data_IF_982338272048
#
_entry.id   IF_982338272048
#
_cell.length_a   1.000
_cell.length_b   1.000
_cell.length_c   1.000
_cell.angle_alpha   90.00
_cell.angle_beta   90.00
_cell.angle_gamma   90.00
#
_symmetry.space_group_name_H-M   'P 1'
#
loop_
_entity.id
_entity.type
_entity.pdbx_description
1 polymer ?
#
# COMPACT_ATOMS: atom_id res chain seq x y z
N UNK A 1 -19.33 10.78 -25.25
CA UNK A 1 -18.05 9.35 -25.29
C UNK A 1 -17.11 9.71 -24.03
N UNK A 2 -16.64 8.78 -24.03
CA UNK A 2 -15.31 8.60 -22.24
C UNK A 2 -14.57 7.58 -22.90
N UNK A 3 -13.55 8.04 -22.22
CA UNK A 3 -12.05 7.14 -22.31
C UNK A 3 -11.66 6.73 -20.49
N UNK A 4 -12.00 5.58 -20.78
CA UNK A 4 -10.91 5.12 -19.15
C UNK A 4 -10.00 4.15 -19.16
N UNK A 5 -8.57 5.20 -18.95
CA UNK A 5 -7.54 4.27 -18.65
C UNK A 5 -6.88 4.34 -17.47
N UNK A 6 -5.18 3.88 -16.81
CA UNK A 6 -5.04 4.23 -16.29
C UNK A 6 -4.36 5.79 -16.13
N UNK A 7 -3.69 6.25 -14.52
CA UNK A 7 -3.30 7.34 -14.47
C UNK A 7 -1.91 7.99 -14.61
N UNK A 8 -0.98 6.95 -15.44
CA UNK A 8 -0.44 6.88 -16.13
C UNK A 8 -0.16 8.77 -17.28
N UNK A 9 1.03 9.20 -16.72
CA UNK A 9 1.04 10.79 -17.89
C UNK A 9 0.92 10.58 -19.01
N UNK A 10 1.20 9.79 -19.97
CA UNK A 10 1.21 9.36 -21.36
C UNK A 10 0.06 8.66 -21.32
N UNK A 11 -1.02 8.72 -20.81
CA UNK A 11 -3.00 8.89 -21.28
C UNK A 11 -3.38 10.44 -21.05
N UNK A 12 -2.55 11.11 -20.47
CA UNK A 12 -3.20 12.43 -20.44
C UNK A 12 -2.64 13.40 -21.74
N UNK A 13 -1.30 12.47 -22.39
CA UNK A 13 -0.69 12.81 -23.58
C UNK A 13 -2.01 12.32 -24.69
N UNK A 14 -2.36 11.01 -24.97
CA UNK A 14 -3.06 10.47 -26.13
C UNK A 14 -4.51 11.22 -25.85
N UNK A 15 -5.03 11.09 -24.39
CA UNK A 15 -6.55 12.39 -24.32
C UNK A 15 -6.69 13.57 -24.89
N UNK A 16 -5.12 14.07 -24.74
CA UNK A 16 -4.82 15.88 -25.29
C UNK A 16 -5.20 15.41 -27.18
N UNK A 17 -4.30 14.43 -27.46
CA UNK A 17 -4.18 14.18 -28.69
C UNK A 17 -5.21 13.68 -29.55
N UNK A 18 -6.11 13.02 -29.07
CA UNK A 18 -7.05 12.30 -29.83
C UNK A 18 -8.32 13.30 -29.56
N UNK A 19 -8.93 14.11 -28.26
CA UNK A 19 -9.19 15.27 -28.26
C UNK A 19 -9.25 16.38 -29.64
N UNK A 20 -7.86 16.45 -29.69
CA UNK A 20 -6.95 17.61 -30.85
C UNK A 20 -7.90 17.00 -32.17
N UNK A 21 -7.63 15.60 -32.35
CA UNK A 21 -7.94 15.06 -33.85
C UNK A 21 -9.25 14.63 -34.35
N UNK A 22 -10.01 14.65 -32.89
CA UNK A 22 -11.64 14.35 -33.38
C UNK A 22 -12.37 16.04 -33.15
N UNK A 23 -11.70 16.73 -32.19
CA UNK A 23 -12.39 18.23 -33.02
C UNK A 23 -11.87 18.78 -33.87
N UNK A 24 -10.83 18.28 -34.92
CA UNK A 24 -9.92 18.78 -36.09
C UNK A 24 -11.06 18.01 -37.49
N UNK A 25 -11.62 16.84 -36.93
CA UNK A 25 -11.92 15.84 -37.78
C UNK A 25 -13.72 16.43 -38.26
N UNK A 26 -14.23 16.59 -36.84
CA UNK A 26 -15.66 16.83 -36.45
C UNK A 26 -16.04 18.00 -36.59
N UNK A 27 -15.75 19.07 -35.68
CA UNK A 27 -16.28 20.68 -35.33
C UNK A 27 -16.22 20.99 -36.78
N UNK A 28 -15.35 21.08 -37.43
CA UNK A 28 -15.70 21.68 -39.06
C UNK A 28 -16.76 20.97 -40.00
N UNK A 29 -17.31 19.83 -39.54
CA UNK A 29 -18.08 19.13 -40.49
C UNK A 29 -19.32 19.33 -40.36
N UNK A 30 -20.03 20.08 -38.65
CA UNK A 30 -21.11 20.17 -37.80
C UNK A 30 -21.82 21.62 -38.21
N UNK A 31 -21.24 22.26 -39.60
CA UNK A 31 -21.98 23.48 -39.63
C UNK A 31 -23.24 23.45 -40.85
N UNK A 32 -23.14 22.16 -41.78
CA UNK A 32 -23.96 21.79 -42.88
C UNK A 32 -24.84 20.85 -42.63
N UNK A 33 -24.22 19.91 -41.23
CA UNK A 33 -25.55 18.72 -40.81
C UNK A 33 -26.43 19.40 -39.75
N UNK A 34 -27.84 19.86 -39.74
CA UNK A 34 -28.60 20.01 -38.99
C UNK A 34 -28.29 19.08 -37.59
N UNK A 35 -27.53 19.27 -36.89
CA UNK A 35 -27.31 17.75 -35.38
C UNK A 35 -28.44 18.39 -34.48
N UNK A 36 -29.94 17.92 -34.18
CA UNK A 36 -30.57 17.53 -33.55
C UNK A 36 -29.38 17.54 -32.00
N UNK A 37 -29.66 18.03 -30.65
CA UNK A 37 -29.50 18.11 -29.62
C UNK A 37 -28.54 16.75 -29.52
N UNK A 38 -27.23 16.69 -29.97
CA UNK A 38 -26.67 15.61 -30.33
C UNK A 38 -24.95 15.55 -30.84
N UNK A 39 -24.08 17.10 -30.97
CA UNK A 39 -22.81 17.11 -30.99
C UNK A 39 -21.69 16.16 -30.62
N UNK A 40 -20.60 16.11 -31.00
CA UNK A 40 -19.36 15.76 -30.45
C UNK A 40 -19.24 15.59 -28.82
N UNK A 41 -19.54 14.86 -28.30
CA UNK A 41 -19.76 15.35 -26.39
C UNK A 41 -18.48 14.61 -26.02
N UNK A 42 -17.34 14.24 -26.46
CA UNK A 42 -15.89 14.67 -26.07
C UNK A 42 -15.18 15.17 -25.70
N UNK A 43 -14.90 15.56 -24.79
CA UNK A 43 -14.70 17.04 -24.22
C UNK A 43 -13.01 16.51 -23.34
N UNK A 44 -12.45 17.70 -23.58
CA UNK A 44 -11.40 17.64 -21.88
C UNK A 44 -11.77 17.08 -20.74
N UNK A 45 -12.76 16.91 -20.25
CA UNK A 45 -13.47 16.28 -19.09
C UNK A 45 -13.91 15.04 -19.44
N UNK A 46 -13.78 13.95 -20.71
CA UNK A 46 -14.05 12.60 -20.73
C UNK A 46 -13.37 11.74 -20.87
N UNK A 47 -12.38 11.86 -19.87
CA UNK A 47 -11.02 11.25 -19.49
C UNK A 47 -11.48 10.75 -17.97
N UNK A 48 -12.03 9.42 -17.61
CA UNK A 48 -12.46 9.27 -16.65
C UNK A 48 -10.87 8.23 -16.04
N UNK A 49 -10.31 9.05 -15.02
CA UNK A 49 -9.14 8.32 -14.15
C UNK A 49 -9.86 6.79 -13.58
N UNK A 50 -8.33 6.04 -13.30
CA UNK A 50 -8.47 4.77 -12.67
C UNK A 50 -8.75 4.95 -11.33
N UNK A 51 -9.79 4.79 -10.74
CA UNK A 51 -10.49 4.82 -9.18
C UNK A 51 -9.90 4.24 -8.49
N UNK A 52 -9.42 2.87 -8.86
CA UNK A 52 -8.29 2.06 -7.78
C UNK A 52 -6.90 2.78 -8.27
N UNK A 53 -6.28 3.76 -8.67
CA UNK A 53 -5.37 4.07 -9.09
C UNK A 53 -5.38 5.81 -7.55
N UNK A 54 -6.28 6.10 -7.91
CA UNK A 54 -6.65 7.25 -6.71
C UNK A 54 -6.77 6.79 -5.28
N UNK A 55 -7.71 5.86 -4.89
CA UNK A 55 -7.65 5.17 -4.25
C UNK A 55 -6.34 4.73 -3.55
N UNK A 56 -5.50 3.88 -4.74
CA UNK A 56 -3.81 3.77 -4.38
C UNK A 56 -3.42 4.90 -3.31
N UNK A 57 -3.50 6.42 -4.17
CA UNK A 57 -2.67 7.44 -4.09
C UNK A 57 -2.90 8.35 -2.53
N UNK A 58 -4.54 7.98 -2.36
CA UNK A 58 -5.11 8.30 -0.97
C UNK A 58 -4.34 7.38 0.15
N UNK A 59 -4.48 5.94 0.06
CA UNK A 59 -3.92 5.16 0.90
C UNK A 59 -2.12 4.95 0.89
N UNK A 60 -1.12 5.93 -0.14
CA UNK A 60 -0.11 6.22 0.76
C UNK A 60 0.01 7.53 0.89
N UNK A 61 -0.82 8.20 1.31
CA UNK A 61 -0.67 9.45 1.23
C UNK A 61 -1.23 9.32 2.99
N UNK A 62 -2.51 8.57 3.45
CA UNK A 62 -2.49 8.35 4.70
C UNK A 62 -1.20 7.18 5.20
N UNK A 63 -0.60 6.60 5.06
CA UNK A 63 0.12 5.57 5.42
C UNK A 63 1.53 6.62 5.54
N UNK A 64 1.48 7.25 4.84
CA UNK A 64 2.76 8.55 5.00
C UNK A 64 3.01 9.84 6.37
N UNK A 65 1.28 9.94 6.37
CA UNK A 65 1.07 11.01 7.65
C UNK A 65 1.15 10.25 8.95
N UNK A 66 0.82 8.52 9.00
CA UNK A 66 0.86 7.24 10.04
C UNK A 66 2.22 7.32 10.13
N UNK A 67 3.57 8.17 9.81
CA UNK A 67 4.88 7.83 9.97
C UNK A 67 5.23 6.08 9.46
N UNK A 68 4.12 5.17 8.12
CA UNK A 68 4.56 3.95 7.95
C UNK A 68 5.91 3.99 7.19
N UNK A 69 6.78 3.27 7.41
CA UNK A 69 7.89 2.96 6.44
C UNK A 69 8.07 2.30 5.04
N UNK A 70 8.38 2.76 4.26
CA UNK A 70 8.51 1.74 2.99
C UNK A 70 8.73 0.48 3.03
N UNK A 71 8.29 -0.28 2.25
CA UNK A 71 9.27 -1.83 1.96
C UNK A 71 10.58 -1.74 1.68
N UNK A 72 10.90 -0.31 0.88
CA UNK A 72 12.41 -0.27 0.88
C UNK A 72 13.29 -0.02 2.02
N UNK A 73 12.54 1.16 2.37
CA UNK A 73 13.47 1.50 4.01
C UNK A 73 13.59 0.39 5.11
N UNK A 74 12.30 -0.43 5.25
CA UNK A 74 12.59 -1.76 6.44
C UNK A 74 13.22 -2.24 5.54
N UNK A 75 13.64 -3.03 4.35
CA UNK A 75 14.89 -3.81 4.27
C UNK A 75 16.16 -3.26 4.53
N UNK A 76 16.27 -1.88 4.20
CA UNK A 76 17.39 -1.02 4.42
C UNK A 76 17.84 -1.14 5.98
N UNK A 77 17.03 -0.91 6.80
CA UNK A 77 16.85 -0.87 8.12
C UNK A 77 17.83 -2.28 8.69
N UNK A 78 16.84 -3.55 8.24
CA UNK A 78 17.10 -4.81 8.56
C UNK A 78 18.46 -5.12 8.10
N UNK A 79 19.04 -4.73 7.04
CA UNK A 79 20.21 -5.17 6.93
C UNK A 79 21.24 -4.06 7.55
N UNK A 80 21.21 -3.08 7.95
CA UNK A 80 21.99 -1.96 8.70
C UNK A 80 21.95 -2.83 10.27
N UNK A 81 21.29 -3.61 10.67
CA UNK A 81 20.35 -3.93 11.97
C UNK A 81 21.71 -5.23 11.64
N UNK A 82 21.57 -5.99 10.62
CA UNK A 82 22.43 -7.63 9.97
C UNK A 82 24.01 -7.36 9.94
N UNK A 83 24.01 -5.83 10.23
CA UNK A 83 26.00 -5.52 10.38
C UNK A 83 26.09 -5.11 11.71
N UNK A 84 25.09 -3.81 12.54
CA UNK A 84 25.40 -3.53 13.42
C UNK A 84 24.87 -3.65 14.81
N UNK A 85 23.71 -4.59 14.83
CA UNK A 85 22.77 -4.96 15.85
C UNK A 85 21.95 -3.70 16.08
N UNK A 86 20.57 -4.34 16.52
CA UNK A 86 19.38 -3.38 16.60
C UNK A 86 19.84 -2.32 18.44
N UNK A 87 20.90 -3.06 18.89
CA UNK A 87 21.49 -1.59 20.26
C UNK A 87 21.54 -0.76 19.89
N UNK A 88 22.07 -0.45 18.41
CA UNK A 88 23.35 0.53 17.35
C UNK A 88 22.49 1.44 16.59
N UNK A 89 21.18 0.66 16.24
CA UNK A 89 20.37 1.01 15.18
C UNK A 89 19.08 1.82 16.19
N UNK A 90 18.47 2.88 15.98
CA UNK A 90 17.23 3.69 15.85
C UNK A 90 16.14 2.46 15.63
N UNK A 91 15.28 1.92 16.27
CA UNK A 91 14.37 1.13 15.91
C UNK A 91 13.19 2.53 15.58
N UNK A 92 12.21 2.03 14.64
CA UNK A 92 11.21 2.77 14.43
C UNK A 92 10.12 2.95 15.62
N UNK A 93 9.80 4.10 15.71
CA UNK A 93 8.36 4.82 17.21
C UNK A 93 7.40 4.07 16.33
N UNK A 94 7.24 4.52 14.98
CA UNK A 94 5.62 3.97 14.73
C UNK A 94 5.02 2.59 14.82
N UNK A 95 3.95 2.20 15.07
CA UNK A 95 3.53 0.92 15.22
C UNK A 95 3.33 -0.28 14.01
N UNK A 96 3.16 0.98 12.79
CA UNK A 96 3.12 0.03 11.86
C UNK A 96 4.80 -0.30 11.44
N UNK A 97 5.42 0.58 11.27
CA UNK A 97 6.83 0.03 11.22
C UNK A 97 7.19 -0.41 11.86
N UNK A 98 7.48 -0.87 13.36
CA UNK A 98 7.62 -1.84 13.90
C UNK A 98 7.13 -3.18 13.52
N UNK A 99 5.60 -3.35 13.41
CA UNK A 99 5.43 -4.56 12.72
C UNK A 99 5.61 -4.75 11.57
N UNK A 100 5.91 -3.90 10.17
CA UNK A 100 6.30 -4.29 9.06
C UNK A 100 8.01 -4.86 9.10
N UNK A 101 8.39 -4.46 10.26
CA UNK A 101 10.06 -4.34 10.16
C UNK A 101 10.25 -6.11 11.09
N UNK A 102 9.10 -6.06 12.10
CA UNK A 102 9.02 -8.00 12.32
C UNK A 102 8.72 -8.81 11.97
N UNK A 103 7.72 -8.15 10.67
CA UNK A 103 7.12 -9.11 10.09
C UNK A 103 8.10 -9.77 8.88
N UNK A 104 8.42 -8.85 8.22
CA UNK A 104 9.96 -8.48 8.07
C UNK A 104 11.41 -9.75 8.29
N UNK A 105 11.51 -9.45 9.20
CA UNK A 105 13.03 -9.99 9.67
C UNK A 105 12.31 -11.76 10.04
N UNK A 106 10.91 -12.20 10.27
CA UNK A 106 11.01 -13.39 10.58
C UNK A 106 10.63 -14.17 8.91
N UNK A 107 10.32 -13.35 7.77
CA UNK A 107 10.22 -13.72 6.37
C UNK A 107 11.70 -14.01 5.92
N UNK A 108 12.64 -12.87 6.47
CA UNK A 108 14.11 -13.13 6.07
C UNK A 108 15.34 -13.96 6.03
N UNK A 109 14.49 -15.01 7.25
CA UNK A 109 15.45 -16.13 7.60
C UNK A 109 14.62 -17.62 7.24
N UNK A 110 14.88 -19.08 6.58
CA UNK A 110 14.23 -19.93 6.57
C UNK A 110 14.25 -20.83 7.44
N UNK A 111 15.23 -20.28 8.56
CA UNK A 111 15.18 -21.06 10.07
C UNK A 111 13.63 -19.81 11.02
N UNK A 112 13.53 -18.73 10.46
CA UNK A 112 12.59 -18.12 11.54
C UNK A 112 11.34 -18.20 10.81
N UNK A 113 11.18 -18.68 9.33
CA UNK A 113 9.93 -19.12 8.93
C UNK A 113 9.15 -20.41 9.73
N UNK A 114 10.85 -21.34 9.63
CA UNK A 114 10.58 -22.48 10.27
C UNK A 114 9.97 -22.66 11.71
N UNK A 115 10.34 -21.26 12.37
CA UNK A 115 10.19 -21.80 13.79
C UNK A 115 8.64 -20.79 13.67
N UNK A 116 8.01 -19.95 13.09
CA UNK A 116 6.98 -19.25 12.91
C UNK A 116 5.88 -20.01 12.37
N UNK A 117 5.90 -21.33 11.68
CA UNK A 117 5.11 -21.79 11.15
C UNK A 117 4.76 -23.11 11.73
N UNK A 118 5.49 -23.57 12.91
CA UNK A 118 5.63 -24.32 13.82
C UNK A 118 4.87 -23.68 15.55
N UNK A 119 4.42 -22.63 15.03
CA UNK A 119 3.76 -21.94 16.27
C UNK A 119 2.50 -22.59 16.29
N UNK A 120 1.64 -22.84 17.47
CA UNK A 120 0.23 -23.71 17.34
C UNK A 120 -0.91 -22.41 17.31
N UNK A 121 -1.66 -22.91 16.32
CA UNK A 121 -2.81 -22.44 15.75
C UNK A 121 -2.09 -20.84 14.85
N UNK A 122 -1.11 -21.04 14.49
CA UNK A 122 -0.47 -20.11 13.12
C UNK A 122 -1.34 -20.74 11.56
N UNK A 123 -1.87 -20.05 11.00
CA UNK A 123 -2.32 -20.86 9.88
C UNK A 123 -2.17 -20.25 8.56
N UNK A 124 -1.66 -19.38 8.54
CA UNK A 124 -0.99 -18.95 7.46
C UNK A 124 0.01 -17.99 7.62
N UNK A 125 1.19 -17.57 7.09
CA UNK A 125 2.66 -16.53 6.82
C UNK A 125 1.84 -15.28 7.28
N UNK A 126 2.12 -13.66 7.69
CA UNK A 126 1.63 -12.62 7.65
C UNK A 126 2.31 -12.63 5.86
N UNK A 127 1.41 -12.30 5.18
CA UNK A 127 1.67 -11.85 3.62
C UNK A 127 2.64 -10.68 3.76
N UNK A 128 3.45 -10.64 3.20
CA UNK A 128 4.35 -9.22 3.26
C UNK A 128 3.75 -8.04 2.44
N UNK A 129 4.19 -6.62 2.77
CA UNK A 129 4.26 -5.84 2.09
C UNK A 129 4.84 -5.60 0.89
N UNK A 130 4.30 -6.13 -0.02
CA UNK A 130 4.92 -5.51 -1.92
C UNK A 130 3.70 -3.95 -2.17
N UNK A 131 4.75 -3.24 -2.48
CA UNK A 131 4.14 -1.51 -2.36
C UNK A 131 3.03 -1.68 -3.58
N UNK A 132 2.68 -2.64 -4.54
CA UNK A 132 1.65 -2.88 -5.87
C UNK A 132 0.70 -3.49 -5.13
N UNK A 133 0.51 -3.73 -3.95
CA UNK A 133 -1.26 -3.59 -3.48
C UNK A 133 -1.54 -3.30 -2.71
N UNK A 134 -2.62 -2.21 -2.99
CA UNK A 134 -2.56 -0.85 -1.79
C UNK A 134 -3.38 -1.55 -0.55
N UNK A 135 -3.66 -2.53 -0.43
CA UNK A 135 -4.31 -3.23 0.76
C UNK A 135 -3.33 -4.43 1.58
N UNK A 136 -2.21 -4.34 1.21
CA UNK A 136 -0.91 -5.08 1.84
C UNK A 136 -0.90 -4.94 3.44
N UNK A 137 -0.47 -3.29 3.13
CA UNK A 137 -0.97 -2.79 4.94
C UNK A 137 -1.93 -2.83 5.93
N UNK A 138 -3.60 -2.99 5.06
CA UNK A 138 -4.63 -3.38 5.66
C UNK A 138 -4.61 -4.63 6.63
N UNK A 139 -4.47 -5.80 5.12
CA UNK A 139 -4.20 -7.09 5.43
C UNK A 139 -2.80 -7.62 6.48
N UNK A 140 -1.75 -6.80 6.16
CA UNK A 140 -0.91 -6.85 7.39
C UNK A 140 -1.06 -6.76 8.77
N UNK A 141 -1.84 -5.58 9.22
CA UNK A 141 -2.60 -5.38 10.53
C UNK A 141 -4.10 -6.70 10.95
N UNK A 142 -4.63 -7.17 9.78
CA UNK A 142 -5.69 -7.90 10.36
C UNK A 142 -4.73 -9.22 10.41
N UNK A 143 -3.70 -9.51 9.86
CA UNK A 143 -3.34 -10.96 10.07
C UNK A 143 -2.86 -10.67 11.11
N UNK A 144 -1.75 -9.57 11.73
CA UNK A 144 -1.01 -9.48 12.76
C UNK A 144 -1.57 -9.40 14.25
N UNK A 145 -3.19 -9.15 14.22
CA UNK A 145 -4.04 -9.14 15.15
C UNK A 145 -4.35 -10.68 15.68
N UNK A 146 -4.58 -11.54 14.62
CA UNK A 146 -4.78 -12.76 14.49
C UNK A 146 -3.79 -13.55 14.98
N UNK A 147 -2.69 -13.12 14.26
CA UNK A 147 -1.07 -13.80 15.25
C UNK A 147 -0.88 -13.31 16.44
N UNK A 148 -1.57 -12.41 17.15
CA UNK A 148 -0.54 -11.52 17.81
C UNK A 148 0.03 -12.25 18.72
N UNK A 149 -0.61 -13.25 19.29
CA UNK A 149 0.38 -14.11 20.80
C UNK A 149 1.83 -14.93 20.04
N UNK A 150 1.42 -14.96 18.77
CA UNK A 150 2.75 -15.64 17.74
C UNK A 150 3.94 -14.92 17.94
N UNK A 151 3.15 -13.23 17.31
CA UNK A 151 4.39 -12.43 17.61
C UNK A 151 4.90 -11.76 18.84
N UNK A 152 4.01 -11.98 19.95
CA UNK A 152 4.54 -11.45 21.47
C UNK A 152 5.57 -12.68 21.39
N UNK A 153 5.11 -13.71 21.74
CA UNK A 153 6.00 -15.23 21.43
C UNK A 153 7.36 -15.59 20.76
N UNK A 154 7.38 -14.62 19.58
CA UNK A 154 8.60 -14.64 18.56
C UNK A 154 9.55 -13.29 18.84
N UNK A 155 9.12 -12.36 19.66
CA UNK A 155 9.60 -11.23 20.31
C UNK A 155 10.46 -11.85 22.06
N UNK A 156 9.67 -12.65 22.53
CA UNK A 156 10.09 -13.36 23.89
C UNK A 156 11.15 -13.93 23.39
N UNK A 157 11.48 -14.93 22.63
CA UNK A 157 12.31 -16.33 22.29
C UNK A 157 13.36 -15.35 21.82
N UNK A 158 13.34 -14.09 21.28
CA UNK A 158 15.35 -13.83 20.43
C UNK A 158 14.89 -12.17 20.90
N UNK A 159 16.11 -12.18 21.72
CA UNK A 159 15.89 -10.72 22.36
C UNK A 159 17.10 -9.74 21.57
N UNK A 160 17.60 -10.00 20.41
CA UNK A 160 17.91 -9.21 19.28
C UNK A 160 16.41 -8.30 18.72
N UNK A 161 15.43 -8.84 18.68
CA UNK A 161 14.36 -8.13 18.20
C UNK A 161 13.53 -7.87 18.91
N UNK A 162 13.84 -7.26 20.45
CA UNK A 162 13.25 -6.62 21.61
C UNK A 162 12.29 -5.08 21.28
N UNK A 163 13.83 -4.49 20.45
CA UNK A 163 13.36 -2.93 20.29
C UNK A 163 11.88 -3.37 19.34
N UNK A 164 11.64 -4.26 19.08
CA UNK A 164 10.67 -4.12 17.57
C UNK A 164 9.18 -4.72 19.01
N UNK A 165 9.09 -4.79 19.87
CA UNK A 165 8.01 -4.80 20.54
C UNK A 165 6.96 -4.44 20.84
N UNK A 166 5.83 -4.63 20.16
CA UNK A 166 4.56 -3.58 19.95
C UNK A 166 4.07 -3.94 21.26
N UNK A 167 3.82 -2.38 22.33
CA UNK A 167 2.98 -2.16 23.24
C UNK A 167 1.55 -2.37 22.70
N UNK A 168 1.04 -3.01 24.05
CA UNK A 168 -0.62 -2.35 24.43
C UNK A 168 -0.96 -0.67 23.34
N UNK A 169 -0.55 0.00 23.88
CA UNK A 169 -0.45 0.75 22.52
C UNK A 169 -0.72 0.99 21.63
N UNK A 170 0.10 0.47 20.93
CA UNK A 170 0.94 0.15 19.51
C UNK A 170 -0.02 -0.40 18.65
N UNK A 171 -0.66 -1.74 19.73
CA UNK A 171 -1.84 -2.53 19.12
C UNK A 171 -3.26 -1.85 19.28
N UNK A 172 -3.16 -0.64 19.67
CA UNK A 172 -4.39 -0.15 19.60
C UNK A 172 -4.59 0.93 18.88
N UNK A 173 -3.39 1.65 18.56
CA UNK A 173 -3.03 2.46 17.14
C UNK A 173 -3.36 1.72 15.94
N UNK A 174 -2.43 0.41 15.60
CA UNK A 174 -2.81 -0.95 14.87
C UNK A 174 -4.61 -0.71 14.68
N UNK A 175 -5.25 -1.04 15.34
CA UNK A 175 -6.86 -1.40 15.58
C UNK A 175 -7.35 0.10 15.03
N UNK A 176 -6.93 1.14 15.26
CA UNK A 176 -7.41 2.47 14.95
C UNK A 176 -7.18 2.39 13.50
N UNK A 177 -6.09 2.62 13.14
CA UNK A 177 -5.58 2.14 11.53
C UNK A 177 -6.48 1.34 11.02
N UNK A 178 -6.44 0.08 10.92
CA UNK A 178 -7.50 -1.07 10.48
C UNK A 178 -8.64 -0.20 10.13
N UNK A 179 -9.49 -0.05 11.03
CA UNK A 179 -10.41 0.70 11.16
C UNK A 179 -10.98 1.92 10.12
N UNK A 180 -9.41 2.82 10.13
CA UNK A 180 -9.68 3.77 8.98
C UNK A 180 -9.52 3.25 7.28
N UNK A 181 -8.88 2.48 7.18
CA UNK A 181 -8.50 1.56 6.39
C UNK A 181 -9.28 0.89 5.82
N UNK A 182 -10.26 -0.29 6.44
CA UNK A 182 -12.08 -0.83 6.51
C UNK A 182 -12.73 -0.58 5.20
N UNK A 183 -12.83 0.99 5.36
CA UNK A 183 -13.64 1.39 3.99
C UNK A 183 -13.28 1.39 2.57
N UNK A 184 -11.90 0.99 2.53
CA UNK A 184 -10.94 1.58 1.63
C UNK A 184 -11.08 0.15 0.59
N UNK A 185 -11.29 -0.66 1.45
CA UNK A 185 -10.56 -2.43 0.83
C UNK A 185 -11.53 -3.07 -0.22
#
# INVERSE_FOLDING_TARGET
MTITADNASNNDTLHRYLYQKLSQRYDGYLAETIIREGTMKFTHNSQVRCFAHILNLVMKTTLRSLHASSHKEACDLLDDVAKRSWKTVNAPTSPIAKLRLLVLWIARSPQRIQKWDNRPGCTKAINYDVDTRWNSTFVMIVRAEECRRQLEDTVNDDPDIEALRLTPDDWRQLSDIKRILTPLQ
#
